data_IF_103353409726
#
_entry.id   IF_103353409726
#
_cell.length_a   1.000
_cell.length_b   1.000
_cell.length_c   1.000
_cell.angle_alpha   90.00
_cell.angle_beta   90.00
_cell.angle_gamma   90.00
#
_symmetry.space_group_name_H-M   'P 1'
#
loop_
_entity.id
_entity.type
_entity.pdbx_description
1 polymer ?
#
# COMPACT_ATOMS: atom_id res chain seq x y z
N UNK A 1 -0.86 7.46 22.70
CA UNK A 1 -1.86 7.37 23.56
C UNK A 1 -2.53 6.31 22.57
N UNK A 2 -3.13 5.28 22.66
CA UNK A 2 -4.04 4.29 21.83
C UNK A 2 -5.42 5.16 21.87
N UNK A 3 -5.76 5.30 20.41
CA UNK A 3 -7.04 5.91 20.36
C UNK A 3 -8.09 5.95 21.26
N UNK A 4 -8.93 6.67 22.01
CA UNK A 4 -10.04 6.79 22.87
C UNK A 4 -11.42 5.77 21.93
N UNK A 5 -11.57 4.39 22.47
CA UNK A 5 -12.71 4.00 21.83
C UNK A 5 -12.57 3.27 20.36
N UNK A 6 -11.45 2.80 20.31
CA UNK A 6 -11.98 1.60 18.69
C UNK A 6 -12.91 0.38 18.77
N UNK A 7 -14.20 0.41 19.58
CA UNK A 7 -14.71 -0.88 19.77
C UNK A 7 -15.88 -0.29 19.11
N UNK A 8 -16.45 0.84 19.12
CA UNK A 8 -17.85 1.26 18.80
C UNK A 8 -18.02 1.31 16.95
N UNK A 9 -16.84 1.53 16.16
CA UNK A 9 -16.87 1.55 14.22
C UNK A 9 -16.44 -0.08 14.24
N UNK A 10 -16.17 -0.83 15.13
CA UNK A 10 -16.03 -2.09 14.37
C UNK A 10 -17.06 -2.68 14.73
N UNK A 11 -18.18 -2.05 14.76
CA UNK A 11 -19.49 -2.99 15.49
C UNK A 11 -20.21 -3.29 14.04
N UNK A 12 -20.23 -2.71 13.23
CA UNK A 12 -20.55 -3.36 11.46
C UNK A 12 -20.39 -4.94 11.37
N UNK A 13 -21.50 -5.40 10.35
CA UNK A 13 -21.78 -6.69 10.45
C UNK A 13 -20.37 -7.27 9.77
N UNK A 14 -20.15 -8.58 10.42
CA UNK A 14 -18.77 -9.99 9.87
C UNK A 14 -19.14 -10.25 8.54
N UNK A 15 -17.85 -9.57 7.98
CA UNK A 15 -17.88 -10.04 6.37
C UNK A 15 -16.69 -11.24 6.74
N UNK A 16 -18.00 -12.46 6.72
CA UNK A 16 -17.33 -13.69 6.20
C UNK A 16 -17.29 -14.40 4.87
N UNK A 17 -17.78 -13.73 4.32
CA UNK A 17 -17.34 -13.77 2.54
C UNK A 17 -17.63 -12.62 1.87
N UNK A 18 -17.37 -12.83 0.61
CA UNK A 18 -17.63 -11.66 -0.24
C UNK A 18 -18.08 -12.12 -1.88
N UNK A 19 -19.15 -11.68 -2.58
CA UNK A 19 -19.32 -12.15 -3.53
C UNK A 19 -18.11 -11.63 -4.51
N UNK A 20 -17.91 -12.16 -5.08
CA UNK A 20 -16.72 -12.29 -6.71
C UNK A 20 -17.16 -11.15 -7.83
N UNK A 21 -18.80 -10.78 -7.74
CA UNK A 21 -18.81 -9.89 -8.27
C UNK A 21 -18.47 -8.59 -8.31
N UNK A 22 -18.03 -8.22 -6.76
CA UNK A 22 -17.34 -7.25 -6.24
C UNK A 22 -16.13 -6.92 -6.95
N UNK A 23 -15.14 -8.04 -7.46
CA UNK A 23 -14.02 -8.05 -8.20
C UNK A 23 -13.82 -8.33 -9.78
N UNK A 24 -14.88 -8.09 -10.16
CA UNK A 24 -14.98 -8.85 -11.55
C UNK A 24 -16.10 -7.82 -12.15
N UNK A 25 -17.04 -7.11 -12.02
CA UNK A 25 -17.82 -6.06 -12.07
C UNK A 25 -17.18 -5.31 -12.92
N UNK A 26 -17.64 -4.75 -14.14
CA UNK A 26 -16.89 -3.76 -14.77
C UNK A 26 -17.49 -2.47 -14.24
N UNK A 27 -19.31 -2.35 -13.70
CA UNK A 27 -19.69 -0.98 -13.49
C UNK A 27 -19.68 -0.86 -12.36
N UNK A 28 -19.39 -1.78 -11.22
CA UNK A 28 -18.86 -1.56 -10.04
C UNK A 28 -17.13 -1.23 -9.76
N UNK A 29 -16.67 -1.26 -10.48
CA UNK A 29 -15.48 -1.00 -11.20
C UNK A 29 -15.24 0.73 -11.43
N UNK A 30 -16.30 0.89 -12.14
CA UNK A 30 -16.33 2.57 -12.94
C UNK A 30 -16.67 3.53 -11.42
N UNK A 31 -17.82 2.94 -10.70
CA UNK A 31 -18.40 3.44 -9.20
C UNK A 31 -16.84 3.06 -8.34
N UNK A 32 -16.36 2.64 -8.47
CA UNK A 32 -14.80 2.88 -7.40
C UNK A 32 -13.86 3.54 -7.97
N UNK A 33 -13.80 3.91 -9.13
CA UNK A 33 -13.10 4.86 -9.59
C UNK A 33 -13.96 6.41 -9.19
N UNK A 34 -14.95 6.16 -9.20
CA UNK A 34 -15.52 7.89 -8.79
C UNK A 34 -15.75 7.84 -7.30
N UNK A 35 -16.14 7.18 -6.69
CA UNK A 35 -16.66 7.20 -5.78
C UNK A 35 -15.55 6.82 -4.45
N UNK A 36 -14.63 6.40 -4.66
CA UNK A 36 -13.41 5.89 -3.84
C UNK A 36 -11.98 6.84 -4.34
N UNK A 37 -11.39 5.88 -5.63
CA UNK A 37 -10.11 6.79 -6.04
C UNK A 37 -10.01 8.35 -6.49
N UNK A 38 -11.23 8.77 -6.42
CA UNK A 38 -11.03 9.87 -6.89
C UNK A 38 -11.82 11.42 -5.98
N UNK A 39 -11.81 10.13 -4.42
CA UNK A 39 -12.14 10.96 -3.01
C UNK A 39 -10.84 10.88 -2.23
N UNK A 40 -10.14 9.44 -2.04
CA UNK A 40 -9.15 9.27 -0.78
C UNK A 40 -8.15 10.02 -1.38
N UNK A 41 -7.58 10.27 -0.05
CA UNK A 41 -5.98 10.53 -0.09
C UNK A 41 -5.22 9.63 -0.75
N UNK A 42 -4.49 9.80 -1.76
CA UNK A 42 -3.22 8.68 -2.12
C UNK A 42 -1.52 9.45 -2.28
N UNK A 43 -0.86 8.31 -1.90
CA UNK A 43 0.38 8.37 -2.31
C UNK A 43 1.37 8.43 -3.87
N UNK A 44 1.39 9.69 -4.47
CA UNK A 44 1.68 9.73 -5.31
C UNK A 44 3.36 9.46 -5.90
N UNK A 45 4.16 9.90 -5.05
CA UNK A 45 5.53 9.14 -5.10
C UNK A 45 6.19 9.47 -4.11
N UNK A 46 8.09 9.73 -3.85
CA UNK A 46 8.48 10.07 -2.93
C UNK A 46 9.55 11.61 -3.35
N UNK A 47 9.24 12.08 -2.23
CA UNK A 47 10.22 13.69 -2.58
C UNK A 47 11.30 13.17 -3.31
N UNK A 48 12.22 12.62 -2.57
CA UNK A 48 13.54 12.13 -3.80
C UNK A 48 13.41 11.41 -4.95
N UNK A 49 12.27 11.34 -4.85
CA UNK A 49 12.32 11.15 -6.47
C UNK A 49 12.02 12.82 -7.30
N UNK A 50 12.56 13.67 -6.52
CA UNK A 50 11.75 15.36 -7.49
C UNK A 50 13.21 16.03 -6.90
N UNK A 51 14.54 15.33 -6.65
CA UNK A 51 15.61 15.79 -5.70
C UNK A 51 15.80 17.81 -6.14
N UNK A 52 15.63 18.34 -7.01
CA UNK A 52 15.84 19.18 -7.49
C UNK A 52 14.29 20.68 -7.52
N UNK A 53 14.49 21.36 -7.61
CA UNK A 53 13.20 22.38 -7.90
C UNK A 53 13.92 22.64 -9.53
N UNK A 54 12.21 22.57 -10.06
CA UNK A 54 12.07 22.36 -11.44
C UNK A 54 11.75 21.19 -11.98
N UNK A 55 12.28 20.15 -11.50
CA UNK A 55 11.75 18.93 -11.79
C UNK A 55 10.73 18.54 -11.64
N UNK A 56 10.00 17.75 -12.52
CA UNK A 56 8.59 17.18 -12.57
C UNK A 56 8.81 15.83 -12.76
N UNK A 57 7.90 15.05 -12.33
CA UNK A 57 7.35 13.50 -12.44
C UNK A 57 5.47 13.61 -13.00
N UNK A 58 5.49 12.33 -13.80
CA UNK A 58 4.25 12.37 -14.28
C UNK A 58 3.49 10.83 -13.31
N UNK A 59 2.22 11.24 -13.19
CA UNK A 59 1.24 9.86 -12.71
C UNK A 59 -0.28 9.83 -13.00
N UNK A 60 -0.51 8.80 -12.73
CA UNK A 60 -2.08 8.70 -12.64
C UNK A 60 -3.15 8.42 -11.26
N UNK A 61 -4.03 9.07 -11.15
CA UNK A 61 -5.02 8.75 -10.24
C UNK A 61 -6.14 8.80 -10.83
N UNK A 62 -7.01 7.57 -10.31
CA UNK A 62 -8.69 7.18 -10.90
C UNK A 62 -8.30 7.98 -12.22
N UNK A 63 -7.95 7.15 -13.29
CA UNK A 63 -7.67 7.37 -14.90
C UNK A 63 -7.50 9.05 -15.05
N UNK A 64 -6.98 9.57 -14.23
CA UNK A 64 -6.62 11.29 -14.24
C UNK A 64 -5.34 11.91 -14.51
N UNK A 65 -4.75 12.00 -15.28
CA UNK A 65 -3.15 12.31 -15.42
C UNK A 65 -2.81 13.58 -14.79
N UNK A 66 -1.87 13.26 -13.49
CA UNK A 66 -1.26 14.52 -12.45
C UNK A 66 0.28 14.56 -13.10
N UNK A 67 0.63 15.90 -13.06
CA UNK A 67 1.61 16.54 -12.66
C UNK A 67 2.64 16.60 -11.48
N UNK A 68 3.57 15.90 -10.98
CA UNK A 68 4.18 16.44 -10.09
C UNK A 68 5.56 16.79 -10.02
N UNK A 69 5.06 18.07 -9.47
CA UNK A 69 6.68 19.11 -9.94
C UNK A 69 7.01 19.85 -8.59
N UNK A 70 8.52 19.88 -8.56
CA UNK A 70 9.29 20.62 -6.83
C UNK A 70 9.35 21.88 -7.85
N UNK A 71 8.53 22.72 -7.32
CA UNK A 71 9.11 24.14 -7.17
C UNK A 71 9.24 24.80 -6.21
N UNK A 72 9.57 26.35 -6.55
CA UNK A 72 10.25 26.79 -5.36
C UNK A 72 9.83 27.21 -3.75
N UNK A 73 8.56 26.52 -3.78
CA UNK A 73 7.02 26.79 -2.49
C UNK A 73 7.12 25.41 -2.06
N UNK A 74 7.68 24.39 -2.60
CA UNK A 74 7.96 23.05 -2.55
C UNK A 74 7.00 21.70 -3.26
N UNK A 75 7.24 20.82 -3.41
CA UNK A 75 6.07 19.66 -4.08
C UNK A 75 4.56 20.32 -4.18
N UNK A 76 4.16 20.11 -5.27
CA UNK A 76 2.85 20.53 -5.74
C UNK A 76 2.83 19.78 -6.73
N UNK A 77 1.23 19.11 -6.80
CA UNK A 77 0.31 18.11 -7.47
C UNK A 77 -0.68 18.76 -8.39
N UNK A 78 -0.47 18.69 -9.86
CA UNK A 78 -1.52 19.64 -10.67
C UNK A 78 -2.72 18.17 -11.52
N UNK A 79 -3.50 18.62 -11.61
CA UNK A 79 -4.32 17.98 -12.59
C UNK A 79 -4.18 18.15 -14.58
N UNK A 80 -3.77 17.70 -14.79
CA UNK A 80 -3.92 18.14 -16.34
C UNK A 80 -4.42 17.02 -17.72
N UNK A 81 -5.36 18.42 -18.30
CA UNK A 81 -6.44 18.05 -18.99
C UNK A 81 -6.06 17.92 -20.61
N UNK A 82 -4.58 18.05 -21.26
CA UNK A 82 -4.00 17.97 -22.46
C UNK A 82 -3.33 16.56 -22.98
N UNK A 83 -3.92 15.78 -23.92
CA UNK A 83 -3.55 14.53 -23.99
C UNK A 83 -2.35 15.06 -24.81
N UNK A 84 -1.15 16.12 -25.02
CA UNK A 84 -0.01 16.25 -25.15
C UNK A 84 0.89 15.25 -24.99
N UNK A 85 1.85 14.86 -25.69
CA UNK A 85 3.14 13.89 -25.40
C UNK A 85 3.61 14.40 -24.24
N UNK A 86 3.81 14.42 -22.94
CA UNK A 86 4.50 15.20 -21.40
C UNK A 86 5.71 14.02 -21.53
N UNK A 87 6.44 14.28 -21.23
CA UNK A 87 7.68 13.00 -20.91
C UNK A 87 7.40 12.41 -19.03
N UNK A 88 7.48 11.09 -19.13
CA UNK A 88 7.31 10.61 -17.60
C UNK A 88 7.68 11.38 -16.82
N UNK A 89 9.26 11.91 -16.83
CA UNK A 89 9.44 13.15 -15.89
C UNK A 89 10.24 14.14 -17.26
N UNK A 90 10.87 15.22 -16.22
CA UNK A 90 11.48 16.57 -16.99
C UNK A 90 11.88 18.05 -16.64
N UNK A 91 11.90 18.76 -16.60
CA UNK A 91 12.54 19.97 -16.40
C UNK A 91 10.90 20.95 -16.71
N UNK A 92 10.32 21.48 -15.46
CA UNK A 92 9.06 22.63 -15.66
C UNK A 92 8.91 23.41 -16.83
N UNK A 93 10.35 24.15 -16.82
CA UNK A 93 10.50 25.32 -17.48
C UNK A 93 9.49 24.67 -19.26
N UNK A 94 9.69 23.62 -19.67
CA UNK A 94 9.97 22.99 -20.56
C UNK A 94 8.13 22.72 -20.80
N UNK A 95 7.13 22.95 -20.02
CA UNK A 95 6.05 22.99 -19.80
C UNK A 95 5.07 24.34 -19.70
N UNK A 96 4.54 24.40 -20.30
CA UNK A 96 3.24 25.47 -19.67
C UNK A 96 1.90 24.82 -19.19
N UNK A 97 2.12 24.99 -17.61
CA UNK A 97 0.91 24.50 -16.96
C UNK A 97 0.82 25.64 -15.98
N UNK A 98 0.53 26.59 -16.56
CA UNK A 98 0.33 27.81 -15.95
C UNK A 98 -1.33 27.37 -15.96
N UNK A 99 -1.96 27.56 -15.35
CA UNK A 99 -3.57 27.72 -15.03
C UNK A 99 -4.30 25.70 -15.33
N UNK A 100 -3.45 25.18 -14.82
CA UNK A 100 -3.56 23.76 -14.39
C UNK A 100 -4.38 23.94 -12.86
N UNK A 101 -5.14 22.74 -13.15
CA UNK A 101 -5.54 22.38 -11.81
C UNK A 101 -4.89 21.80 -10.48
N UNK A 102 -4.70 22.84 -9.62
CA UNK A 102 -3.64 22.09 -8.03
C UNK A 102 -4.42 21.90 -7.44
N UNK A 103 -3.71 20.53 -6.92
CA UNK A 103 -4.61 19.69 -6.21
C UNK A 103 -4.43 20.10 -4.79
N UNK A 104 -4.63 19.48 -3.88
CA UNK A 104 -4.31 19.61 -2.32
C UNK A 104 -3.08 18.51 -2.23
N UNK A 105 -1.92 18.65 -2.02
CA UNK A 105 -0.56 18.12 -1.97
C UNK A 105 -0.01 18.35 -0.58
N UNK A 106 0.27 17.24 0.42
CA UNK A 106 1.24 17.36 1.52
C UNK A 106 2.32 16.00 1.40
N UNK A 107 3.36 16.52 1.66
CA UNK A 107 4.11 15.84 1.90
C UNK A 107 5.04 15.08 3.42
N UNK A 108 4.47 13.97 3.54
CA UNK A 108 4.61 13.19 5.15
C UNK A 108 4.70 12.40 5.11
N UNK A 109 5.36 11.22 6.31
CA UNK A 109 5.39 10.06 6.53
C UNK A 109 6.48 9.39 5.92
N UNK A 110 7.84 10.17 5.95
CA UNK A 110 8.86 9.10 5.69
C UNK A 110 8.78 10.31 3.97
N UNK A 111 8.14 11.53 3.95
CA UNK A 111 8.32 12.16 2.26
C UNK A 111 8.29 11.68 1.38
N UNK A 112 6.84 11.09 1.93
CA UNK A 112 5.41 10.47 0.29
C UNK A 112 4.98 11.90 -0.12
N UNK A 113 4.64 11.95 -0.73
CA UNK A 113 3.98 13.00 -1.57
C UNK A 113 2.18 12.21 -2.04
N UNK A 114 1.89 13.26 -0.95
CA UNK A 114 0.39 13.07 -1.20
C UNK A 114 -0.72 14.01 -1.74
N UNK A 115 -1.94 13.04 -2.31
CA UNK A 115 -2.74 14.20 -2.76
C UNK A 115 -4.31 13.45 -2.72
N UNK A 116 -5.06 14.41 -3.28
CA UNK A 116 -6.50 14.08 -3.98
C UNK A 116 -7.04 14.93 -5.13
N UNK A 117 -7.79 13.52 -5.59
CA UNK A 117 -8.27 14.60 -6.50
C UNK A 117 -9.97 15.11 -5.78
N UNK A 118 -10.48 15.08 -4.83
CA UNK A 118 -11.51 16.03 -4.09
C UNK A 118 -11.35 17.60 -4.24
N UNK A 119 -11.75 18.01 -5.16
CA UNK A 119 -11.48 19.66 -4.77
C UNK A 119 -12.04 20.46 -2.96
N UNK A 120 -12.54 19.81 -2.53
CA UNK A 120 -12.89 19.97 -1.00
C UNK A 120 -12.93 18.19 0.16
N UNK A 121 -12.08 18.06 0.09
CA UNK A 121 -11.81 17.11 0.90
C UNK A 121 -12.66 17.17 2.81
N UNK A 122 -13.56 16.20 2.68
CA UNK A 122 -13.90 15.96 4.21
C UNK A 122 -12.72 15.82 5.28
N UNK A 123 -11.45 15.89 4.50
CA UNK A 123 -10.77 14.77 5.95
C UNK A 123 -9.16 15.66 5.39
N UNK A 124 -8.72 16.15 6.44
CA UNK A 124 -7.24 16.30 6.16
C UNK A 124 -6.47 15.16 6.06
N UNK A 125 -5.34 14.70 5.58
CA UNK A 125 -4.10 13.89 5.35
C UNK A 125 -4.32 13.05 6.91
N UNK A 126 -3.96 13.66 7.89
CA UNK A 126 -3.49 13.22 9.27
C UNK A 126 -5.14 12.67 10.03
N UNK A 127 -6.48 13.40 9.44
CA UNK A 127 -7.95 12.39 9.93
C UNK A 127 -8.17 11.43 9.14
N UNK A 128 -7.40 12.01 7.87
CA UNK A 128 -7.67 10.31 6.82
C UNK A 128 -6.69 9.24 6.98
N UNK A 129 -5.69 9.09 7.27
CA UNK A 129 -4.79 8.32 8.15
C UNK A 129 -5.16 7.40 9.55
N UNK A 130 -5.71 8.47 10.39
CA UNK A 130 -6.16 8.10 11.64
C UNK A 130 -5.11 7.47 12.73
N UNK A 131 -3.93 7.69 12.37
CA UNK A 131 -2.91 6.99 13.53
C UNK A 131 -1.99 5.88 12.82
N UNK A 132 -2.64 5.18 11.38
CA UNK A 132 -1.97 4.57 10.86
C UNK A 132 -0.68 3.79 10.96
N UNK A 133 0.29 5.18 10.87
CA UNK A 133 1.97 5.03 10.52
C UNK A 133 2.36 5.31 12.19
N UNK A 134 1.62 5.08 13.41
CA UNK A 134 1.93 5.61 14.43
C UNK A 134 3.11 4.89 15.03
N UNK A 135 3.04 3.74 14.24
CA UNK A 135 3.67 2.15 14.34
C UNK A 135 5.19 1.82 13.64
N UNK A 136 5.13 3.12 13.02
CA UNK A 136 6.17 3.08 12.12
C UNK A 136 7.02 5.06 12.11
N UNK A 137 6.17 5.65 12.43
CA UNK A 137 6.36 7.08 12.61
C UNK A 137 8.06 7.46 12.66
N UNK A 138 8.28 7.23 14.07
CA UNK A 138 9.57 8.00 14.77
C UNK A 138 11.22 6.88 13.53
N UNK A 139 10.91 5.81 13.02
CA UNK A 139 11.45 4.98 11.96
C UNK A 139 11.41 6.06 10.87
N UNK A 140 10.77 6.34 10.42
CA UNK A 140 10.39 6.96 9.06
C UNK A 140 10.92 8.45 8.54
N UNK A 141 10.62 9.36 9.90
CA UNK A 141 10.73 10.96 10.03
C UNK A 141 12.14 11.02 10.91
N UNK A 142 12.53 9.96 11.14
CA UNK A 142 13.89 10.78 12.23
C UNK A 142 14.87 11.34 11.16
N UNK A 143 15.01 10.42 9.77
CA UNK A 143 15.98 10.93 9.04
C UNK A 143 15.36 11.02 7.81
N UNK A 144 15.81 11.88 7.07
CA UNK A 144 15.72 12.07 5.82
C UNK A 144 16.02 10.47 4.55
N UNK A 145 14.92 10.16 4.01
CA UNK A 145 14.81 8.81 3.34
C UNK A 145 15.07 9.07 1.50
N UNK A 146 15.30 8.15 1.31
CA UNK A 146 15.81 7.69 -0.45
C UNK A 146 15.10 6.92 -1.13
N UNK A 147 14.45 7.09 -2.28
CA UNK A 147 14.41 5.82 -3.05
C UNK A 147 15.66 5.49 -3.85
N UNK A 148 16.02 4.14 -3.46
CA UNK A 148 17.19 3.38 -4.29
C UNK A 148 16.43 2.48 -4.98
N UNK A 149 15.23 1.87 -4.90
CA UNK A 149 14.70 0.69 -5.96
C UNK A 149 13.34 1.68 -5.72
N UNK A 150 13.14 0.84 -7.82
CA UNK A 150 11.76 1.57 -8.47
C UNK A 150 11.21 0.40 -9.45
N UNK A 151 10.55 -0.46 -9.23
CA UNK A 151 10.07 -1.18 -10.06
C UNK A 151 8.13 -1.14 -10.12
N UNK A 152 7.47 -1.86 -11.14
CA UNK A 152 6.08 -1.56 -11.66
C UNK A 152 5.83 -3.31 -12.09
N UNK A 153 5.11 -3.90 -11.52
CA UNK A 153 4.23 -4.95 -12.05
C UNK A 153 2.39 -4.13 -12.50
N UNK A 154 2.10 -5.05 -13.53
CA UNK A 154 0.62 -4.79 -14.36
C UNK A 154 0.52 -6.42 -14.30
N UNK A 155 -0.30 -6.89 -13.44
CA UNK A 155 -1.12 -7.78 -12.93
C UNK A 155 -2.54 -8.14 -13.87
N UNK A 156 -2.94 -9.31 -13.96
CA UNK A 156 -3.90 -9.38 -14.58
C UNK A 156 -5.32 -9.94 -13.40
N UNK A 157 -5.06 -9.25 -11.94
CA UNK A 157 -6.20 -9.19 -10.89
C UNK A 157 -7.17 -7.77 -10.92
N UNK A 158 -7.53 -8.06 -9.60
CA UNK A 158 -8.53 -6.57 -9.04
C UNK A 158 -7.25 -6.57 -8.02
N UNK A 159 -7.55 -5.29 -7.82
CA UNK A 159 -6.98 -4.16 -7.08
C UNK A 159 -7.10 -4.97 -5.41
N UNK A 160 -8.09 -5.02 -5.39
CA UNK A 160 -8.66 -5.74 -3.95
C UNK A 160 -8.24 -6.91 -3.90
N UNK A 161 -7.97 -8.23 -4.82
CA UNK A 161 -7.07 -8.94 -4.49
C UNK A 161 -5.73 -8.69 -4.30
N UNK A 162 -5.03 -7.55 -4.80
CA UNK A 162 -3.80 -6.93 -4.05
C UNK A 162 -3.47 -6.42 -2.63
N UNK A 163 -4.39 -6.04 -1.97
CA UNK A 163 -4.78 -5.72 -0.72
C UNK A 163 -5.31 -6.90 0.10
N UNK A 164 -5.62 -8.02 -0.34
CA UNK A 164 -5.81 -8.64 0.36
C UNK A 164 -5.02 -9.70 1.05
N UNK A 165 -3.51 -9.59 0.03
CA UNK A 165 -2.90 -9.63 -0.16
C UNK A 165 -1.76 -9.46 1.44
N UNK A 166 -1.87 -8.50 1.60
CA UNK A 166 -1.41 -7.84 2.41
C UNK A 166 -2.01 -7.53 3.97
N UNK A 167 -3.18 -8.09 3.69
CA UNK A 167 -4.67 -7.83 5.09
C UNK A 167 -4.95 -9.36 5.57
N UNK A 168 -4.39 -10.15 4.85
CA UNK A 168 -4.39 -11.42 5.22
C UNK A 168 -3.25 -12.39 5.46
N UNK A 169 -2.91 -13.32 6.25
CA UNK A 169 -1.38 -13.83 6.44
C UNK A 169 -1.59 -15.70 6.50
N UNK A 170 -2.97 -16.09 5.99
CA UNK A 170 -2.85 -17.65 5.40
C UNK A 170 -2.30 -18.11 4.46
N UNK A 171 -2.09 -16.95 3.44
CA UNK A 171 -1.01 -17.19 2.28
C UNK A 171 0.25 -17.15 2.53
N UNK A 172 0.89 -16.73 3.86
CA UNK A 172 2.51 -16.90 4.64
C UNK A 172 2.64 -18.70 4.26
N UNK A 173 1.50 -19.37 4.67
CA UNK A 173 1.76 -20.63 4.03
C UNK A 173 2.15 -21.01 2.59
N UNK A 174 2.23 -20.00 1.89
CA UNK A 174 2.52 -20.28 0.51
C UNK A 174 4.39 -19.99 -0.22
N UNK A 175 4.19 -19.12 1.08
CA UNK A 175 5.86 -18.74 0.96
C UNK A 175 6.70 -19.79 1.37
N UNK A 176 7.60 -20.69 0.90
CA UNK A 176 8.79 -21.34 0.85
C UNK A 176 9.59 -21.72 2.51
N UNK A 177 10.32 -20.35 2.33
CA UNK A 177 10.70 -19.57 3.78
C UNK A 177 10.23 -19.65 4.66
N UNK A 178 9.67 -19.10 4.64
CA UNK A 178 8.24 -18.61 5.77
C UNK A 178 7.88 -20.15 6.59
N UNK A 179 7.48 -21.37 5.61
CA UNK A 179 7.06 -22.44 6.15
C UNK A 179 8.02 -23.01 6.75
N UNK A 180 9.40 -22.67 6.83
CA UNK A 180 10.57 -23.98 7.24
C UNK A 180 11.00 -23.00 8.45
N UNK A 181 10.80 -21.50 8.26
CA UNK A 181 11.81 -20.69 9.83
C UNK A 181 11.10 -19.93 10.22
N UNK A 182 10.04 -19.20 9.79
CA UNK A 182 9.28 -18.08 9.94
C UNK A 182 7.84 -18.22 11.15
N UNK A 183 7.38 -19.39 11.31
CA UNK A 183 5.81 -19.90 11.60
C UNK A 183 6.18 -20.36 13.50
N UNK A 184 6.47 -19.55 14.09
CA UNK A 184 7.05 -18.93 15.32
C UNK A 184 5.61 -18.62 16.38
N UNK A 185 5.57 -18.75 18.10
CA UNK A 185 4.68 -18.31 18.40
C UNK A 185 4.61 -16.90 18.41
N UNK A 186 5.50 -16.43 18.04
CA UNK A 186 5.54 -14.86 18.34
C UNK A 186 4.56 -14.18 17.03
N UNK A 187 5.24 -15.17 15.87
CA UNK A 187 4.22 -15.02 14.77
C UNK A 187 2.72 -15.01 14.63
N UNK A 188 2.42 -16.13 15.21
CA UNK A 188 1.07 -16.25 15.53
C UNK A 188 0.64 -15.90 16.28
N UNK A 189 1.10 -15.07 17.63
CA UNK A 189 0.99 -14.01 18.60
C UNK A 189 0.03 -12.39 18.12
N UNK A 190 0.80 -12.19 16.63
CA UNK A 190 0.39 -10.49 16.11
C UNK A 190 -0.73 -10.64 16.14
N UNK A 191 -1.29 -9.33 15.52
CA UNK A 191 -2.59 -8.92 15.38
C UNK A 191 -3.06 -7.84 14.68
N UNK A 192 -3.98 -7.66 13.41
CA UNK A 192 -4.08 -6.55 12.85
C UNK A 192 -5.06 -5.67 13.28
N UNK A 193 -4.38 -4.25 13.76
CA UNK A 193 -5.09 -3.25 14.49
C UNK A 193 -5.58 -2.55 13.34
N UNK A 194 -7.04 -2.27 13.53
CA UNK A 194 -7.94 -1.43 12.75
C UNK A 194 -7.71 0.17 12.92
N UNK A 195 -7.94 0.89 12.14
CA UNK A 195 -7.94 2.14 11.99
C UNK A 195 -9.48 2.72 11.16
N UNK A 196 -9.74 3.87 11.62
CA UNK A 196 -10.70 4.75 10.69
C UNK A 196 -10.50 4.72 9.39
N UNK A 197 -11.20 4.65 8.22
CA UNK A 197 -11.22 4.61 6.97
C UNK A 197 -10.65 3.64 6.64
N UNK A 198 -11.01 2.55 6.91
CA UNK A 198 -10.68 0.94 6.12
C UNK A 198 -9.45 0.43 6.84
N UNK A 199 -8.17 1.31 6.88
CA UNK A 199 -6.80 1.01 7.43
C UNK A 199 -6.64 0.28 8.50
N UNK A 200 -5.42 -0.84 8.34
CA UNK A 200 -5.29 -1.22 9.43
C UNK A 200 -3.63 -1.63 9.36
N UNK A 201 -2.75 -2.10 10.68
CA UNK A 201 -1.70 -1.64 10.43
C UNK A 201 -1.09 -3.18 11.43
N UNK A 202 -0.35 -4.13 11.59
CA UNK A 202 -0.21 -4.90 11.87
C UNK A 202 1.26 -4.84 12.78
N UNK A 203 0.65 -5.55 14.30
CA UNK A 203 1.71 -5.95 15.29
C UNK A 203 2.74 -6.23 14.95
N UNK A 204 4.01 -5.55 15.24
CA UNK A 204 5.64 -5.86 15.42
C UNK A 204 5.87 -7.28 15.70
N UNK A 205 6.51 -8.48 14.80
CA UNK A 205 7.42 -8.79 15.49
C UNK A 205 8.71 -9.24 15.19
N UNK A 206 9.76 -9.94 15.50
CA UNK A 206 11.11 -9.87 15.85
C UNK A 206 11.22 -11.35 14.13
N UNK A 207 11.92 -10.81 13.55
CA UNK A 207 11.99 -11.80 11.88
C UNK A 207 13.26 -12.65 12.65
N UNK A 208 13.35 -14.07 12.82
CA UNK A 208 14.88 -14.71 12.72
C UNK A 208 15.43 -15.33 11.66
N UNK A 209 16.28 -14.13 11.42
CA UNK A 209 17.08 -14.10 9.53
C UNK A 209 18.18 -14.84 9.95
N UNK A 210 19.07 -15.33 10.91
CA UNK A 210 19.87 -16.11 11.73
C UNK A 210 19.06 -17.70 10.59
N UNK A 211 18.08 -18.15 10.78
CA UNK A 211 17.51 -19.45 10.36
C UNK A 211 17.23 -19.25 8.73
N UNK A 212 17.40 -18.01 7.86
CA UNK A 212 16.98 -17.73 6.56
C UNK A 212 18.83 -17.90 5.76
N UNK A 213 18.69 -18.79 4.84
CA UNK A 213 19.89 -19.33 4.09
C UNK A 213 20.63 -17.88 3.45
N UNK A 214 21.35 -17.24 3.09
CA UNK A 214 22.26 -16.27 2.63
C UNK A 214 21.32 -15.13 3.09
N UNK A 215 20.91 -14.90 4.77
CA UNK A 215 20.62 -13.74 5.30
C UNK A 215 21.31 -13.43 6.58
N UNK A 216 22.39 -14.38 6.77
CA UNK A 216 23.03 -14.43 7.89
C UNK A 216 23.89 -13.18 8.75
N UNK A 217 24.18 -12.92 7.69
CA UNK A 217 25.41 -11.94 7.74
C UNK A 217 25.15 -10.55 7.64
N UNK A 218 23.90 -10.39 7.84
CA UNK A 218 22.64 -8.63 7.73
C UNK A 218 23.44 -7.85 8.71
N UNK A 219 23.69 -8.58 9.63
CA UNK A 219 24.09 -7.79 11.00
C UNK A 219 22.98 -6.74 11.44
N UNK A 220 22.94 -6.24 12.26
CA UNK A 220 21.89 -5.42 13.20
C UNK A 220 21.12 -3.93 12.81
N UNK A 221 21.94 -3.69 11.01
CA UNK A 221 21.32 -2.14 10.34
C UNK A 221 19.76 -2.39 10.85
N UNK A 222 19.29 -1.54 11.59
CA UNK A 222 17.96 -1.00 10.99
C UNK A 222 17.40 0.21 10.64
N UNK A 223 16.27 0.59 10.65
CA UNK A 223 16.40 1.72 10.56
C UNK A 223 16.07 2.66 11.94
N UNK A 224 16.38 3.72 12.28
CA UNK A 224 16.27 4.69 13.57
C UNK A 224 14.86 4.79 14.43
N UNK A 225 15.28 4.13 15.98
CA UNK A 225 14.22 4.28 16.71
C UNK A 225 13.55 2.61 16.80
N UNK A 226 14.15 1.86 15.87
CA UNK A 226 13.65 0.28 15.60
C UNK A 226 14.88 -0.40 16.25
N UNK A 227 14.31 -1.81 16.90
CA UNK A 227 15.05 -2.71 16.94
C UNK A 227 15.49 -3.46 15.58
N UNK A 228 16.49 -3.87 15.69
CA UNK A 228 16.82 -4.79 14.70
C UNK A 228 16.14 -5.96 14.31
N UNK A 229 15.57 -6.15 12.86
CA UNK A 229 14.87 -7.37 12.21
C UNK A 229 13.60 -7.56 13.28
N UNK A 230 13.22 -5.95 13.25
CA UNK A 230 11.65 -6.33 13.48
C UNK A 230 11.14 -5.69 12.01
N UNK A 231 9.73 -6.48 12.05
CA UNK A 231 8.69 -5.87 11.21
C UNK A 231 7.35 -5.64 11.14
N UNK A 232 6.98 -4.14 10.78
CA UNK A 232 5.70 -3.57 10.70
C UNK A 232 4.96 -3.79 9.45
N UNK A 233 3.96 -3.68 9.39
CA UNK A 233 3.22 -2.93 8.27
C UNK A 233 1.70 -2.43 8.48
N UNK A 234 1.94 -1.22 7.54
CA UNK A 234 0.74 -0.16 7.36
C UNK A 234 0.16 -0.46 6.10
N UNK A 235 -1.45 -0.94 6.32
CA UNK A 235 -2.29 -1.23 5.16
C UNK A 235 -3.50 -0.52 5.01
N UNK A 236 -3.42 0.32 4.13
CA UNK A 236 -4.14 1.52 4.07
C UNK A 236 -5.50 1.24 2.92
N UNK A 237 -6.37 1.51 2.77
CA UNK A 237 -7.55 1.43 2.13
C UNK A 237 -7.15 3.13 0.87
N UNK A 238 -7.48 2.14 -0.24
CA UNK A 238 -8.52 0.90 -0.68
C UNK A 238 -6.91 0.36 -0.78
N UNK A 239 -5.32 0.20 -0.78
CA UNK A 239 -4.40 -0.57 -1.24
C UNK A 239 -3.02 -0.12 -1.36
N UNK A 240 -2.82 0.46 -0.29
CA UNK A 240 -1.23 1.22 -0.45
C UNK A 240 -0.90 0.57 0.88
N UNK A 241 -0.12 -0.19 0.02
CA UNK A 241 0.84 -0.92 1.64
C UNK A 241 2.50 -0.13 2.24
N UNK A 242 2.68 -0.34 3.27
CA UNK A 242 3.81 0.20 3.97
C UNK A 242 4.17 -1.14 4.73
N UNK A 243 5.89 -1.75 4.19
CA UNK A 243 6.03 -2.96 4.86
C UNK A 243 7.48 -2.64 5.57
N UNK A 244 7.54 -2.37 6.47
CA UNK A 244 9.05 -2.45 7.20
C UNK A 244 9.19 -3.28 7.95
N UNK A 245 10.75 -3.97 7.04
CA UNK A 245 11.35 -5.37 7.81
C UNK A 245 12.52 -5.24 7.81
N UNK A 246 13.09 -4.73 8.90
CA UNK A 246 14.53 -4.99 9.42
C UNK A 246 15.62 -3.83 9.36
N UNK A 247 16.25 -4.13 7.94
CA UNK A 247 16.88 -2.88 6.94
C UNK A 247 16.39 -2.61 5.95
N UNK A 248 15.21 -3.33 5.53
CA UNK A 248 14.29 -2.72 4.40
C UNK A 248 12.95 -2.09 4.48
N UNK A 249 12.86 -1.26 3.56
CA UNK A 249 11.36 -0.52 3.62
C UNK A 249 10.63 -0.84 2.38
N UNK A 250 9.91 -0.67 2.40
CA UNK A 250 9.05 -0.57 0.98
C UNK A 250 7.78 -0.29 0.87
N UNK A 251 7.10 0.54 0.26
CA UNK A 251 5.73 1.54 -0.46
C UNK A 251 5.13 0.46 -1.68
N UNK A 252 4.09 -0.13 -1.24
CA UNK A 252 3.45 -0.01 -2.84
C UNK A 252 2.10 1.01 -2.65
N UNK A 253 2.39 1.40 -4.21
CA UNK A 253 0.81 2.45 -4.68
C UNK A 253 0.08 1.71 -5.66
N UNK A 254 -0.83 1.12 -5.68
CA UNK A 254 -1.92 1.06 -7.14
C UNK A 254 -2.21 1.80 -8.05
N UNK A 255 -2.50 1.34 -9.41
CA UNK A 255 -3.24 2.33 -9.64
C UNK A 255 -4.03 1.18 -10.42
N UNK A 256 -5.90 1.15 -9.97
CA UNK A 256 -6.58 0.37 -10.99
C UNK A 256 -6.35 0.36 -12.47
N UNK A 257 -6.24 -0.32 -13.23
CA UNK A 257 -6.67 -0.33 -14.90
C UNK A 257 -7.70 -1.08 -15.21
N UNK A 258 -8.41 -1.76 -14.62
CA UNK A 258 -9.94 -2.40 -15.12
C UNK A 258 -10.41 -3.12 -13.97
N UNK A 259 -11.41 -3.87 -13.76
CA UNK A 259 -11.69 -4.81 -13.23
C UNK A 259 -11.06 -6.45 -12.77
N UNK A 260 -10.26 -6.12 -13.91
CA UNK A 260 -9.19 -7.51 -13.27
C UNK A 260 -7.86 -7.16 -14.34
N UNK A 261 -7.77 -6.26 -13.66
CA UNK A 261 -6.00 -5.03 -13.99
C UNK A 261 -5.76 -4.00 -13.12
N UNK A 262 -4.48 -4.48 -12.25
CA UNK A 262 -3.95 -3.72 -12.05
C UNK A 262 -2.14 -3.18 -12.16
N UNK A 263 -1.90 -2.00 -11.82
CA UNK A 263 -0.53 -1.61 -11.91
C UNK A 263 -0.33 -1.12 -10.64
N UNK A 264 1.08 -2.08 -10.45
CA UNK A 264 1.29 -1.29 -9.10
C UNK A 264 2.81 -1.30 -8.91
N UNK A 265 3.03 -0.06 -8.31
CA UNK A 265 4.30 0.62 -8.16
C UNK A 265 5.36 0.54 -6.94
N UNK A 266 6.52 -0.44 -6.64
CA UNK A 266 7.18 -0.75 -5.47
C UNK A 266 8.20 0.38 -5.51
N UNK A 267 8.22 0.83 -4.37
CA UNK A 267 9.30 1.32 -4.34
C UNK A 267 10.02 1.34 -2.62
N UNK A 268 11.47 1.03 -2.85
CA UNK A 268 12.76 0.56 -1.56
C UNK A 268 13.04 1.92 -1.36
N UNK A 269 13.47 2.02 -0.20
CA UNK A 269 13.91 2.99 0.74
C UNK A 269 14.97 2.58 1.29
N UNK A 270 15.88 3.68 1.54
CA UNK A 270 16.90 3.54 2.44
C UNK A 270 17.28 5.05 3.19
N UNK A 271 17.96 5.20 4.39
CA UNK A 271 18.58 6.84 4.79
C UNK A 271 19.40 7.25 3.86
N UNK A 272 19.15 8.54 3.45
CA UNK A 272 19.61 9.63 2.74
C UNK A 272 21.63 9.56 3.36
N UNK A 273 21.60 9.63 4.65
CA UNK A 273 23.17 9.26 5.71
C UNK A 273 23.22 7.81 5.35
N UNK A 274 22.93 7.25 4.97
CA UNK A 274 23.80 5.51 4.85
C UNK A 274 24.98 5.67 4.16
N UNK A 275 25.67 5.10 5.03
CA UNK A 275 26.71 4.68 4.35
C UNK A 275 26.63 3.98 2.84
N UNK A 276 27.83 3.70 1.86
CA UNK A 276 28.37 2.58 1.25
C UNK A 276 27.87 1.42 1.39
N UNK A 277 28.07 0.99 2.39
CA UNK A 277 27.64 -0.50 3.30
C UNK A 277 26.53 -0.81 3.61
N UNK A 278 26.19 0.34 4.14
CA UNK A 278 24.89 0.33 5.03
C UNK A 278 23.89 0.10 2.91
N UNK A 279 23.85 0.99 2.61
CA UNK A 279 23.27 1.20 1.30
C UNK A 279 23.15 -0.52 0.47
N UNK A 280 24.15 -0.89 0.24
CA UNK A 280 24.37 -2.17 -0.12
C UNK A 280 23.79 -3.28 0.72
N UNK A 281 23.75 -3.32 2.15
CA UNK A 281 22.97 -4.24 2.80
C UNK A 281 21.88 -4.12 2.72
N UNK A 282 21.37 -2.67 2.48
CA UNK A 282 19.62 -2.57 2.41
C UNK A 282 19.19 -2.67 0.84
N UNK A 283 19.84 -2.78 -0.34
CA UNK A 283 19.79 -2.86 -1.28
C UNK A 283 19.68 -3.90 -1.37
N UNK A 284 20.47 -4.83 -1.10
CA UNK A 284 20.73 -6.17 -0.99
C UNK A 284 19.42 -7.38 -0.10
N UNK A 285 19.40 -7.03 0.97
CA UNK A 285 18.02 -7.06 2.00
C UNK A 285 16.97 -7.12 0.93
N UNK A 286 16.21 -5.70 0.57
CA UNK A 286 15.51 -5.47 -0.28
C UNK A 286 15.23 -6.29 -1.41
N UNK A 287 16.38 -7.04 -2.30
CA UNK A 287 15.86 -7.10 -3.69
C UNK A 287 15.79 -9.22 -3.47
N UNK A 288 16.33 -9.70 -2.08
CA UNK A 288 16.24 -10.79 -1.77
C UNK A 288 14.71 -11.01 -1.36
N UNK A 289 14.09 -10.07 -0.93
CA UNK A 289 13.07 -10.03 -0.21
C UNK A 289 11.79 -9.90 -1.50
N UNK A 290 11.72 -8.29 -1.64
CA UNK A 290 10.98 -7.59 -2.65
C UNK A 290 11.11 -7.27 -3.99
N UNK A 291 12.28 -7.45 -4.52
CA UNK A 291 13.17 -7.41 -6.16
C UNK A 291 11.85 -8.40 -6.72
N UNK A 292 12.03 -8.20 -8.04
CA UNK A 292 11.25 -8.46 -9.29
C UNK A 292 11.34 -10.19 -9.11
N UNK A 293 12.46 -10.86 -8.84
CA UNK A 293 12.46 -12.26 -8.45
C UNK A 293 12.98 -11.96 -7.04
N UNK A 294 12.36 -11.35 -5.96
CA UNK A 294 12.69 -11.49 -4.70
C UNK A 294 11.77 -12.74 -4.08
N UNK A 295 12.51 -13.52 -3.24
CA UNK A 295 11.74 -14.49 -2.52
C UNK A 295 10.28 -14.45 -2.03
N UNK A 296 9.88 -13.49 -1.82
CA UNK A 296 8.41 -13.06 -1.04
C UNK A 296 7.73 -12.34 -2.26
N UNK A 297 8.18 -11.44 -3.18
CA UNK A 297 6.75 -11.11 -3.49
C UNK A 297 6.88 -11.44 -5.01
N UNK A 298 7.75 -12.67 -5.18
CA UNK A 298 7.67 -13.23 -6.39
C UNK A 298 6.54 -13.84 -6.44
N UNK A 299 6.52 -14.61 -5.18
CA UNK A 299 5.13 -15.91 -4.76
C UNK A 299 3.94 -15.38 -4.70
N UNK A 300 4.10 -14.04 -3.91
CA UNK A 300 2.65 -13.04 -3.92
C UNK A 300 2.27 -12.77 -5.24
N UNK A 301 2.42 -12.58 -5.94
CA UNK A 301 2.45 -12.11 -7.74
C UNK A 301 2.03 -13.03 -8.59
N UNK A 302 2.54 -14.54 -8.05
CA UNK A 302 1.51 -15.43 -8.75
C UNK A 302 0.67 -15.89 -8.07
N UNK A 303 0.62 -15.68 -6.95
CA UNK A 303 -0.79 -15.87 -6.07
C UNK A 303 -2.03 -15.14 -6.49
N UNK A 304 -1.43 -13.94 -6.32
CA UNK A 304 -2.54 -12.74 -6.65
C UNK A 304 -2.97 -13.23 -8.25
N UNK A 305 -1.98 -13.41 -9.20
CA UNK A 305 -2.60 -13.86 -10.65
C UNK A 305 -3.63 -14.73 -11.02
N UNK A 306 -3.51 -15.78 -10.17
CA UNK A 306 -4.39 -16.82 -9.92
C UNK A 306 -5.65 -16.97 -9.34
N UNK A 307 -5.66 -15.83 -8.48
CA UNK A 307 -6.96 -15.44 -8.11
C UNK A 307 -7.70 -14.54 -8.90
N UNK A 308 -7.30 -13.77 -9.70
CA UNK A 308 -7.53 -13.18 -10.38
C UNK A 308 -8.49 -13.95 -11.92
N UNK A 309 -7.78 -14.75 -12.31
CA UNK A 309 -8.06 -16.06 -12.88
C UNK A 309 -9.34 -16.53 -12.83
N UNK A 310 -9.09 -16.63 -11.13
CA UNK A 310 -10.81 -17.12 -10.80
C UNK A 310 -11.75 -16.18 -10.38
N UNK A 311 -11.39 -15.34 -10.05
CA UNK A 311 -12.25 -13.72 -10.17
C UNK A 311 -12.16 -12.87 -11.12
N UNK A 312 -12.56 -13.23 -12.06
CA UNK A 312 -12.62 -12.43 -13.57
C UNK A 312 -14.03 -12.42 -13.84
N UNK A 313 -14.21 -11.37 -15.12
CA UNK A 313 -15.52 -11.19 -16.01
C UNK A 313 -16.10 -12.60 -15.89
N UNK A 314 -17.39 -12.39 -15.97
CA UNK A 314 -18.15 -13.95 -16.29
C UNK A 314 -17.91 -15.08 -14.96
N UNK A 315 -17.45 -14.62 -13.75
CA UNK A 315 -17.44 -15.38 -12.44
C UNK A 315 -18.66 -14.66 -11.20
N UNK A 316 -19.18 -14.05 -11.56
CA UNK A 316 -20.09 -12.58 -10.50
C UNK A 316 -20.91 -13.63 -9.71
N UNK A 317 -21.17 -14.75 -9.69
CA UNK A 317 -22.02 -15.52 -8.98
C UNK A 317 -21.07 -16.39 -7.94
N UNK A 318 -19.69 -16.14 -7.95
CA UNK A 318 -18.96 -16.98 -6.60
C UNK A 318 -19.34 -16.35 -5.75
N UNK A 319 -18.78 -17.20 -4.04
CA UNK A 319 -18.75 -16.83 -2.72
C UNK A 319 -17.54 -16.73 -2.42
N UNK A 320 -16.69 -15.90 -1.92
CA UNK A 320 -15.30 -16.43 -1.64
C UNK A 320 -15.29 -16.13 -0.01
N UNK A 321 -14.23 -17.30 0.63
CA UNK A 321 -14.46 -16.74 2.24
C UNK A 321 -13.22 -16.20 2.31
N UNK A 322 -13.39 -14.90 3.29
CA UNK A 322 -12.92 -13.88 3.41
C UNK A 322 -13.36 -13.42 4.79
N UNK A 323 -12.47 -12.89 5.52
CA UNK A 323 -12.79 -12.01 7.01
C UNK A 323 -12.98 -13.29 7.52
N UNK A 324 -12.15 -14.19 7.76
CA UNK A 324 -12.66 -15.17 8.73
C UNK A 324 -12.15 -15.36 10.25
N UNK A 325 -12.90 -15.65 11.39
CA UNK A 325 -13.02 -14.82 12.59
C UNK A 325 -11.72 -16.12 13.42
N UNK A 326 -10.61 -15.98 13.94
CA UNK A 326 -9.59 -16.83 14.42
C UNK A 326 -9.12 -15.74 15.74
N UNK A 327 -10.15 -15.63 16.16
CA UNK A 327 -9.45 -14.83 17.51
C UNK A 327 -8.09 -15.19 18.09
N UNK A 328 -7.50 -14.10 18.66
CA UNK A 328 -5.95 -14.32 18.86
C UNK A 328 -4.85 -14.59 18.39
N UNK A 329 -5.18 -14.86 16.98
CA UNK A 329 -4.07 -15.34 16.24
C UNK A 329 -4.20 -13.81 15.12
N UNK A 330 -2.74 -13.70 14.06
CA UNK A 330 -2.70 -12.84 13.12
C UNK A 330 -3.50 -13.49 12.03
N UNK A 331 -4.32 -15.07 12.10
CA UNK A 331 -4.93 -15.22 10.97
C UNK A 331 -6.43 -14.63 11.39
N UNK A 332 -6.62 -13.96 12.26
CA UNK A 332 -7.76 -13.13 12.25
C UNK A 332 -8.16 -12.15 11.03
N UNK A 333 -9.00 -12.11 10.24
CA UNK A 333 -8.99 -11.39 9.44
C UNK A 333 -9.81 -10.28 9.89
N UNK A 334 -9.81 -9.78 10.87
CA UNK A 334 -10.14 -8.16 11.04
C UNK A 334 -9.86 -7.52 10.23
N UNK A 335 -8.66 -6.82 9.49
CA UNK A 335 -7.91 -6.50 9.03
C UNK A 335 -9.14 -6.66 7.46
N UNK A 336 -9.13 -7.26 6.64
CA UNK A 336 -10.18 -7.69 5.57
C UNK A 336 -11.37 -7.46 5.93
N UNK A 337 -11.97 -7.24 6.87
CA UNK A 337 -13.40 -7.45 7.23
C UNK A 337 -13.79 -6.21 7.26
N UNK A 338 -12.86 -5.36 8.25
CA UNK A 338 -12.67 -4.03 8.17
C UNK A 338 -12.86 -3.08 6.85
N UNK A 339 -11.76 -3.43 6.12
CA UNK A 339 -11.42 -2.95 4.78
C UNK A 339 -12.97 -3.05 3.79
N UNK A 340 -13.15 -4.76 3.74
CA UNK A 340 -15.02 -4.70 3.29
C UNK A 340 -15.94 -3.81 3.73
N UNK A 341 -16.06 -3.66 4.69
CA UNK A 341 -17.16 -2.78 5.54
C UNK A 341 -16.64 -1.64 4.73
N UNK A 342 -15.11 -0.77 5.17
CA UNK A 342 -15.61 0.67 4.62
C UNK A 342 -15.63 0.55 2.88
N UNK A 343 -15.20 -0.74 1.91
CA UNK A 343 -15.32 -0.80 0.92
C UNK A 343 -17.19 -1.04 0.33
N UNK A 344 -18.02 -1.32 1.66
CA UNK A 344 -19.32 -1.36 1.24
C UNK A 344 -19.79 -0.04 1.24
N UNK A 345 -19.70 0.90 2.59
CA UNK A 345 -19.77 1.97 3.17
C UNK A 345 -19.96 3.01 1.32
N UNK A 346 -18.86 3.24 1.32
CA UNK A 346 -18.53 3.77 0.09
C UNK A 346 -18.97 3.58 -1.21
N UNK A 347 -19.63 2.32 -1.55
CA UNK A 347 -20.00 2.04 -2.54
C UNK A 347 -21.47 2.26 -2.80
N UNK A 348 -21.83 1.44 -1.19
CA UNK A 348 -23.73 1.61 -1.00
C UNK A 348 -23.99 0.12 -1.76
N UNK A 349 -23.06 -0.62 -1.61
CA UNK A 349 -22.95 -1.64 -2.22
C UNK A 349 -22.36 -2.72 -0.91
N UNK A 350 -23.17 -4.22 -0.85
CA UNK A 350 -22.90 -5.19 0.21
C UNK A 350 -22.19 -5.76 -0.31
N UNK A 351 -20.87 -6.01 0.31
CA UNK A 351 -19.32 -6.81 -0.17
C UNK A 351 -19.95 -8.53 -0.46
N UNK A 352 -20.74 -8.83 0.45
CA UNK A 352 -21.36 -10.30 0.75
C UNK A 352 -22.19 -10.86 -0.39
N UNK A 353 -22.59 -9.97 -0.76
CA UNK A 353 -24.36 -10.26 -2.09
C UNK A 353 -23.93 -9.59 -3.22
N UNK A 354 -23.04 -8.28 -3.33
CA UNK A 354 -22.41 -7.37 -4.71
C UNK A 354 -23.70 -6.72 -5.10
N UNK A 355 -24.79 -6.43 -4.29
CA UNK A 355 -25.56 -5.81 -4.39
C UNK A 355 -25.99 -4.75 -3.81
N UNK A 356 -26.88 -3.49 -3.94
CA UNK A 356 -27.06 -1.91 -2.89
C UNK A 356 -27.01 -2.67 -1.27
N UNK A 357 -27.13 -1.60 -0.60
CA UNK A 357 -26.96 -2.25 0.59
C UNK A 357 -28.19 -1.68 1.11
#
# INVERSE_FOLDING_TARGET
MPPKNHKDWLKKPNIEYINSKINSSNDLYKQEIEKIFSKVWVPVCHESELPEVGRYRTSQIAHKNVLIANEPSGIQVYLYHNPGIIKVAGNVKDLDYAGWDKLHTEVNYGGMVWTTLDRNPSQSLEQWLDGAFDCIDDAINTEPLEVFHYHKAVINTNYKLWHDTNSEFYHDFMHYHNRVTGFNDAYFARKNIPFKNGHVNVSSFTVQYEEYEGFEDRGELSFPNLPPNQWYMVDLFPGYNFNLRGSAYRSDSITPLGPNKVLIEFRGYGLKSDSPKDRATRIEHHNSIWGPFGRNLHEDLIGVAGQGTTMRPGTEDRRILHGRHEGGTIHDEVGMRHYYSEWSDWMGVNAQTGEAA
#
